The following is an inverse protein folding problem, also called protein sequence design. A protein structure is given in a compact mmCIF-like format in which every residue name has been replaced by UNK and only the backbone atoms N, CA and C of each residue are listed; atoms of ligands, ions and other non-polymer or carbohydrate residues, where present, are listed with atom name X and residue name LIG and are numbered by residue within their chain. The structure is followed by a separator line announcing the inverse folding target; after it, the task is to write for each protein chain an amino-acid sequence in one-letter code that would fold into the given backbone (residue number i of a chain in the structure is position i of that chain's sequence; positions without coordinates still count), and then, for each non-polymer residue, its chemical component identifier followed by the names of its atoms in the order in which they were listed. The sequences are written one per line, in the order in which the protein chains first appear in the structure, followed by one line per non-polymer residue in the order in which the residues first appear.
data_IF_423609610887
#
_entry.id   IF_423609610887
#
_cell.length_a   1.000
_cell.length_b   1.000
_cell.length_c   1.000
_cell.angle_alpha   90.00
_cell.angle_beta   90.00
_cell.angle_gamma   90.00
#
_symmetry.space_group_name_H-M   'P 1'
#
loop_
_entity.id
_entity.type
_entity.pdbx_description
1 polymer ?
#
# COMPACT_ATOMS: atom_id res chain seq x y z
N UNK A 1 5.91 -7.25 -33.50
CA UNK A 1 4.57 -6.89 -32.76
C UNK A 1 4.89 -6.39 -31.50
N UNK A 2 5.96 -5.20 -31.37
CA UNK A 2 6.57 -4.92 -30.06
C UNK A 2 6.01 -3.40 -29.81
N UNK A 3 4.85 -2.80 -30.32
CA UNK A 3 4.44 -1.47 -30.09
C UNK A 3 2.90 -1.37 -29.21
N UNK A 4 1.88 -2.40 -29.09
CA UNK A 4 1.15 -2.66 -28.24
C UNK A 4 1.81 -2.67 -26.76
N UNK A 5 3.13 -3.26 -26.40
CA UNK A 5 3.52 -3.11 -24.77
C UNK A 5 4.07 -1.55 -24.54
N UNK A 6 4.54 -1.13 -25.57
CA UNK A 6 5.11 0.02 -25.23
C UNK A 6 4.28 1.12 -24.41
N UNK A 7 2.93 1.20 -25.31
CA UNK A 7 1.85 2.08 -24.96
C UNK A 7 1.05 1.89 -23.17
N UNK A 8 1.27 -0.26 -23.15
CA UNK A 8 0.93 -0.15 -21.73
C UNK A 8 1.63 -0.02 -20.43
N UNK A 9 2.52 0.37 -20.76
CA UNK A 9 4.31 0.39 -19.89
C UNK A 9 4.31 2.66 -20.00
N UNK A 10 3.56 2.71 -21.15
CA UNK A 10 3.54 4.43 -21.11
C UNK A 10 2.44 4.79 -19.96
N UNK A 11 1.17 4.40 -20.32
CA UNK A 11 0.12 4.34 -19.58
C UNK A 11 0.16 4.38 -18.34
N UNK A 12 0.71 3.12 -17.58
CA UNK A 12 1.42 2.79 -16.46
C UNK A 12 2.12 3.75 -16.00
N UNK A 13 3.54 3.97 -16.57
CA UNK A 13 4.28 4.98 -16.13
C UNK A 13 3.50 6.81 -15.96
N UNK A 14 2.79 7.23 -16.80
CA UNK A 14 1.64 8.24 -16.45
C UNK A 14 1.02 8.25 -15.98
N UNK A 15 0.49 7.20 -15.18
CA UNK A 15 -0.28 6.62 -13.95
C UNK A 15 0.16 7.16 -12.23
N UNK A 16 1.94 6.05 -12.55
CA UNK A 16 2.81 6.19 -11.79
C UNK A 16 2.93 7.87 -11.96
N UNK A 17 3.18 8.63 -12.82
CA UNK A 17 3.87 10.01 -12.19
C UNK A 17 2.66 11.20 -11.99
N UNK A 18 1.90 10.76 -12.40
CA UNK A 18 0.48 11.48 -11.52
C UNK A 18 -0.08 11.13 -10.20
N UNK A 19 0.37 9.84 -9.34
CA UNK A 19 0.57 9.06 -8.44
C UNK A 19 1.45 9.54 -7.43
N UNK A 20 2.64 9.81 -7.84
CA UNK A 20 3.83 10.14 -7.56
C UNK A 20 3.64 11.78 -7.27
N UNK A 21 2.85 12.54 -7.79
CA UNK A 21 2.54 14.07 -7.95
C UNK A 21 1.96 14.54 -6.60
N UNK A 22 0.48 12.95 -6.71
CA UNK A 22 -0.25 13.40 -5.75
C UNK A 22 -0.31 13.51 -4.42
N UNK A 23 0.51 11.77 -3.70
CA UNK A 23 0.84 11.79 -2.63
C UNK A 23 1.97 12.57 -2.47
N UNK A 24 3.32 13.34 -3.07
CA UNK A 24 4.10 14.22 -2.82
C UNK A 24 3.64 15.12 -2.42
N UNK A 25 2.26 15.83 -2.82
CA UNK A 25 1.75 17.38 -2.40
C UNK A 25 1.15 16.78 -0.82
N UNK A 26 0.38 15.86 -0.81
CA UNK A 26 -0.08 15.67 1.19
C UNK A 26 0.69 16.05 2.13
N UNK A 27 0.39 16.20 3.41
CA UNK A 27 1.29 16.22 4.59
C UNK A 27 2.29 15.00 4.42
N UNK A 28 1.52 14.20 4.85
CA UNK A 28 1.98 12.72 5.10
C UNK A 28 3.08 12.55 4.02
N UNK A 29 2.95 13.25 2.73
CA UNK A 29 4.18 12.90 1.65
C UNK A 29 5.16 13.96 1.50
N UNK A 30 5.32 15.22 2.09
CA UNK A 30 6.25 15.99 2.54
C UNK A 30 7.01 15.90 3.64
N UNK A 31 6.08 15.30 5.00
CA UNK A 31 6.95 14.61 6.21
C UNK A 31 7.72 13.28 5.90
N UNK A 32 7.47 12.00 4.76
CA UNK A 32 8.23 11.44 4.37
C UNK A 32 9.52 11.82 3.53
N UNK A 33 8.85 12.44 2.94
CA UNK A 33 10.29 12.99 1.98
C UNK A 33 11.54 13.38 2.56
N UNK A 34 11.12 14.38 3.90
CA UNK A 34 11.84 15.11 4.40
C UNK A 34 12.64 14.10 5.69
N UNK A 35 12.76 12.96 5.52
CA UNK A 35 12.83 11.77 6.31
C UNK A 35 14.04 11.10 5.90
N UNK A 36 15.81 11.45 6.76
CA UNK A 36 17.10 11.02 6.69
C UNK A 36 16.77 9.64 7.47
N UNK A 37 16.18 8.67 6.66
CA UNK A 37 16.49 7.39 7.18
C UNK A 37 17.05 6.11 6.19
N UNK A 38 18.25 5.62 6.67
CA UNK A 38 18.33 4.48 5.92
C UNK A 38 17.38 3.87 5.64
N UNK A 39 16.56 2.94 6.81
CA UNK A 39 15.61 1.92 6.37
C UNK A 39 14.07 2.45 6.81
N UNK A 40 12.95 2.41 6.19
CA UNK A 40 11.54 2.76 6.97
C UNK A 40 11.18 2.00 6.79
N UNK A 41 11.60 0.62 7.37
CA UNK A 41 10.89 -0.63 7.78
C UNK A 41 9.82 -0.38 9.29
N UNK A 42 10.28 0.55 10.21
CA UNK A 42 9.51 1.16 11.58
C UNK A 42 8.39 1.39 10.65
N UNK A 43 7.61 1.86 9.05
CA UNK A 43 6.85 2.14 8.60
C UNK A 43 5.71 0.89 8.71
N UNK A 44 6.56 -0.42 8.34
CA UNK A 44 5.56 -1.30 7.92
C UNK A 44 4.80 -1.42 8.82
N UNK A 45 4.58 -1.74 10.22
CA UNK A 45 3.20 -2.10 10.74
C UNK A 45 2.15 -1.52 10.30
N UNK A 46 2.33 0.20 10.52
CA UNK A 46 1.25 1.02 10.46
C UNK A 46 0.96 1.01 9.07
N UNK A 47 1.70 0.55 7.95
CA UNK A 47 1.10 1.31 6.42
C UNK A 47 0.37 -0.41 6.57
N UNK A 48 0.53 -1.52 6.84
CA UNK A 48 -0.10 -2.90 7.13
C UNK A 48 -1.26 -2.70 7.75
N UNK A 49 -1.67 -2.04 8.87
CA UNK A 49 -3.03 -1.50 9.46
C UNK A 49 -3.27 -0.98 8.37
N UNK A 50 -2.93 0.07 8.05
CA UNK A 50 -3.66 0.89 6.45
C UNK A 50 -3.93 -0.07 5.40
N UNK A 51 -3.27 -0.93 4.88
CA UNK A 51 -3.61 -2.17 4.09
C UNK A 51 -5.25 -2.65 3.91
N UNK A 52 -4.84 -2.97 5.48
CA UNK A 52 -6.13 -4.03 5.77
C UNK A 52 -7.25 -3.16 6.26
N UNK A 53 -7.16 -1.92 6.60
CA UNK A 53 -8.06 -1.36 6.91
C UNK A 53 -9.38 -1.28 5.33
N UNK A 54 -8.58 -1.14 4.14
CA UNK A 54 -9.73 -1.05 3.38
C UNK A 54 -10.27 -2.14 3.37
N UNK A 55 -10.05 -3.33 3.66
CA UNK A 55 -10.89 -4.79 3.49
C UNK A 55 -12.25 -4.64 4.51
N UNK A 56 -12.09 -3.58 5.53
CA UNK A 56 -12.94 -3.68 7.22
C UNK A 56 -14.09 -3.03 6.06
N UNK A 57 -14.01 -1.82 4.96
CA UNK A 57 -14.43 -1.33 4.53
C UNK A 57 -15.27 -1.62 3.54
N UNK A 58 -14.77 -2.36 2.88
CA UNK A 58 -14.58 -3.30 1.28
C UNK A 58 -14.41 -4.45 1.26
N UNK A 59 -14.39 -5.30 1.66
CA UNK A 59 -14.76 -6.61 1.57
C UNK A 59 -14.71 -7.29 0.27
N UNK A 60 -13.72 -8.28 0.22
CA UNK A 60 -12.91 -9.15 -0.93
C UNK A 60 -13.18 -10.41 -0.18
N UNK A 61 -14.08 -11.60 -0.85
CA UNK A 61 -13.74 -12.81 -0.54
C UNK A 61 -12.20 -13.64 -0.53
N UNK A 62 -11.60 -13.34 -1.07
CA UNK A 62 -9.89 -13.57 -1.16
C UNK A 62 -9.23 -13.12 -0.13
N UNK A 63 -9.12 -11.89 0.53
CA UNK A 63 -8.18 -11.20 1.49
C UNK A 63 -8.45 -11.67 2.79
N UNK A 64 -9.68 -12.56 3.31
CA UNK A 64 -9.75 -13.19 4.96
C UNK A 64 -9.09 -14.01 5.21
N UNK A 65 -8.36 -14.52 4.62
CA UNK A 65 -7.30 -15.71 5.28
C UNK A 65 -5.89 -14.53 5.49
N UNK A 66 -5.26 -13.88 4.54
CA UNK A 66 -4.92 -13.00 4.29
C UNK A 66 -4.78 -12.04 5.42
N UNK A 67 -5.44 -11.34 5.55
CA UNK A 67 -5.94 -10.48 6.93
C UNK A 67 -5.89 -11.26 8.12
N UNK A 68 -6.43 -12.00 8.23
CA UNK A 68 -6.84 -12.76 9.53
C UNK A 68 -5.13 -13.42 9.88
N UNK A 69 -4.43 -13.42 9.14
CA UNK A 69 -2.60 -14.03 9.54
C UNK A 69 -2.22 -12.55 9.49
N UNK A 70 -2.49 -11.71 8.90
CA UNK A 70 -1.80 -9.95 9.11
C UNK A 70 -1.38 -9.45 10.13
N UNK A 71 -2.81 -9.79 10.99
CA UNK A 71 -3.25 -9.37 12.23
C UNK A 71 -2.92 -9.67 12.87
N UNK A 72 -2.67 -11.22 12.91
CA UNK A 72 -1.89 -12.00 14.37
C UNK A 72 -0.72 -11.83 13.65
N UNK A 73 -0.25 -11.74 12.51
CA UNK A 73 1.45 -11.03 12.65
C UNK A 73 1.82 -9.77 13.16
N UNK A 74 0.92 -8.41 12.92
CA UNK A 74 1.01 -7.11 13.96
C UNK A 74 0.96 -7.16 15.08
N UNK A 75 0.43 -8.60 15.96
CA UNK A 75 0.50 -8.73 17.52
C UNK A 75 2.20 -8.77 17.93
N UNK A 76 2.90 -9.24 16.93
CA UNK A 76 4.34 -9.19 17.13
C UNK A 76 5.03 -8.35 17.76
N UNK A 77 6.05 -7.75 18.18
CA UNK A 77 7.15 -7.38 18.74
C UNK A 77 7.46 -6.66 17.55
N UNK A 78 8.32 -7.76 17.06
CA UNK A 78 9.06 -7.78 15.82
C UNK A 78 8.39 -8.27 15.04
N UNK A 79 8.09 -7.63 13.64
CA UNK A 79 8.10 -7.88 12.43
C UNK A 79 9.72 -8.59 11.40
N UNK A 80 9.61 -10.13 11.43
CA UNK A 80 10.20 -10.73 10.30
C UNK A 80 9.53 -11.23 8.69
N UNK A 81 9.65 -10.05 8.13
CA UNK A 81 8.91 -10.73 6.57
C UNK A 81 9.38 -12.17 6.20
N UNK A 82 10.60 -12.68 6.69
CA UNK A 82 10.97 -14.17 6.23
C UNK A 82 10.19 -15.27 6.75
N UNK A 83 9.34 -14.57 8.07
CA UNK A 83 8.78 -15.50 8.36
C UNK A 83 7.15 -15.64 8.02
N UNK A 84 6.58 -15.24 7.34
CA UNK A 84 5.18 -14.91 6.61
C UNK A 84 5.77 -16.00 5.45
N UNK A 85 4.44 -16.73 5.71
CA UNK A 85 3.61 -17.97 5.38
C UNK A 85 3.45 -17.36 3.96
N UNK A 86 4.41 -18.77 3.25
CA UNK A 86 4.21 -18.93 1.87
C UNK A 86 2.63 -18.82 1.16
N UNK A 87 1.92 -19.30 1.20
CA UNK A 87 0.65 -19.49 1.73
C UNK A 87 -0.35 -18.26 1.36
N UNK A 88 0.64 -17.36 2.66
CA UNK A 88 -0.06 -15.92 2.27
C UNK A 88 0.45 -15.18 1.41
N UNK A 89 1.88 -15.52 0.98
CA UNK A 89 2.29 -14.70 -0.48
C UNK A 89 1.55 -15.01 -1.36
N UNK A 90 1.60 -16.31 -1.43
CA UNK A 90 0.43 -16.71 -2.93
C UNK A 90 -1.18 -15.90 -2.86
N UNK A 91 -1.35 -16.22 -1.69
CA UNK A 91 -2.82 -15.38 -1.74
C UNK A 91 -3.05 -13.93 -2.11
N UNK A 92 -1.92 -13.28 -2.04
CA UNK A 92 -1.89 -11.76 -2.35
C UNK A 92 -1.42 -11.90 -3.74
N UNK A 93 -0.60 -12.67 -4.00
CA UNK A 93 0.04 -12.91 -5.60
C UNK A 93 -1.25 -13.12 -6.78
N UNK A 94 -2.42 -13.86 -6.08
CA UNK A 94 -3.41 -13.92 -6.59
C UNK A 94 -4.32 -12.95 -6.91
N UNK A 95 -4.74 -11.95 -6.03
CA UNK A 95 -5.09 -10.73 -5.58
C UNK A 95 -4.85 -9.83 -6.60
N UNK A 96 -3.31 -9.97 -7.10
CA UNK A 96 -2.84 -8.85 -7.98
C UNK A 96 -2.85 -9.01 -9.44
N UNK A 97 -4.25 -10.06 -9.84
CA UNK A 97 -4.52 -10.75 -10.78
C UNK A 97 -6.04 -10.56 -11.17
N UNK A 98 -6.87 -10.49 -10.11
CA UNK A 98 -7.65 -10.53 -10.47
C UNK A 98 -8.19 -8.90 -11.03
N UNK A 99 -10.18 -9.40 -11.63
CA UNK A 99 -10.47 -8.26 -12.53
C UNK A 99 -10.81 -7.12 -11.62
N UNK A 100 -10.78 -6.92 -10.26
CA UNK A 100 -11.16 -6.26 -9.71
C UNK A 100 -10.19 -5.14 -9.31
N UNK A 101 -9.83 -3.92 -10.06
CA UNK A 101 -8.44 -2.83 -10.14
C UNK A 101 -8.34 -2.86 -8.09
N UNK A 102 -9.94 -2.68 -7.49
CA UNK A 102 -9.13 -2.09 -6.40
C UNK A 102 -8.54 -3.13 -5.43
N UNK A 103 -8.76 -4.56 -5.53
CA UNK A 103 -8.28 -5.51 -4.91
C UNK A 103 -6.71 -5.56 -5.99
N UNK A 104 -6.61 -5.45 -6.83
CA UNK A 104 -5.20 -5.47 -7.83
C UNK A 104 -4.32 -4.54 -6.42
N UNK A 105 -4.53 -3.13 -6.53
CA UNK A 105 -4.03 -2.15 -5.92
C UNK A 105 -3.88 -2.53 -4.26
N UNK A 106 -4.55 -3.10 -3.60
CA UNK A 106 -4.48 -4.00 -2.22
C UNK A 106 -3.44 -4.68 -2.39
N UNK A 107 -3.67 -5.57 -3.26
CA UNK A 107 -2.78 -6.75 -2.91
C UNK A 107 -1.36 -6.34 -3.86
N UNK A 108 -1.07 -5.32 -4.35
CA UNK A 108 0.44 -4.67 -4.87
C UNK A 108 0.87 -4.19 -3.57
N UNK A 109 -0.08 -3.04 -2.23
CA UNK A 109 0.71 -2.93 -1.60
C UNK A 109 1.11 -3.73 -0.53
N UNK A 110 -0.06 -5.02 -0.44
CA UNK A 110 0.62 -6.03 0.83
C UNK A 110 1.33 -6.81 0.34
N UNK A 111 1.87 -6.86 -1.19
CA UNK A 111 3.06 -7.54 -1.68
C UNK A 111 4.41 -6.90 -1.33
N UNK A 112 4.15 -5.67 -1.72
CA UNK A 112 5.29 -4.88 -1.06
C UNK A 112 5.90 -5.11 0.28
N UNK A 113 5.00 -4.81 1.04
CA UNK A 113 4.95 -5.30 2.67
C UNK A 113 5.10 -6.66 3.18
N UNK A 114 5.18 -7.47 2.46
CA UNK A 114 5.75 -8.78 2.95
C UNK A 114 6.65 -9.44 2.27
N UNK A 115 7.17 -8.99 1.13
CA UNK A 115 8.11 -9.51 0.02
C UNK A 115 9.07 -8.74 -0.06
N UNK A 116 9.00 -7.35 0.53
CA UNK A 116 10.91 -6.25 0.05
C UNK A 116 11.37 -6.67 1.29
N UNK A 117 12.75 -7.32 1.35
CA UNK A 117 13.55 -6.42 2.23
C UNK A 117 14.31 -5.88 2.76
N UNK A 118 14.50 -4.50 1.73
CA UNK A 118 15.12 -3.13 1.83
C UNK A 118 14.00 -2.48 1.53
N UNK A 119 13.31 -1.85 3.03
CA UNK A 119 11.92 -1.59 2.62
C UNK A 119 12.60 0.49 2.81
N UNK A 120 12.26 0.96 1.80
CA UNK A 120 13.31 2.41 1.24
C UNK A 120 11.96 3.07 1.24
N UNK A 121 12.24 4.32 1.26
CA UNK A 121 11.03 5.65 0.92
C UNK A 121 10.34 5.33 -0.26
N UNK A 122 10.80 4.81 -1.50
CA UNK A 122 10.20 4.40 -2.27
C UNK A 122 8.99 3.81 -2.31
N UNK A 123 9.83 2.71 -1.26
CA UNK A 123 8.32 1.58 -1.31
C UNK A 123 7.57 1.85 -0.19
N UNK A 124 7.88 2.94 0.82
CA UNK A 124 6.67 3.78 1.30
C UNK A 124 5.34 4.06 0.97
N UNK A 125 6.46 5.07 -0.55
CA UNK A 125 5.70 6.12 -1.40
C UNK A 125 4.24 4.92 -2.31
N UNK A 126 5.30 3.95 -3.15
CA UNK A 126 4.24 3.33 -3.70
C UNK A 126 3.55 2.48 -2.94
N UNK A 127 3.93 1.63 -1.95
CA UNK A 127 2.76 1.10 -0.86
C UNK A 127 1.11 2.20 -0.51
N UNK A 128 1.50 3.86 0.10
CA UNK A 128 0.56 4.56 -0.07
C UNK A 128 -0.12 4.80 -1.27
N UNK A 129 0.64 4.90 -2.11
CA UNK A 129 -0.36 5.33 -3.59
C UNK A 129 -1.31 4.45 -3.85
N UNK A 130 -1.07 2.82 -3.90
CA UNK A 130 -1.58 1.71 -4.51
C UNK A 130 -3.11 1.67 -3.18
N UNK A 131 -2.76 1.80 -1.99
CA UNK A 131 -4.08 1.64 -0.67
C UNK A 131 -4.72 3.42 -0.88
N UNK A 132 -4.56 4.49 -1.33
CA UNK A 132 -5.19 5.58 -1.86
C UNK A 132 -5.99 5.20 -3.41
N UNK A 133 -5.18 4.46 -4.02
CA UNK A 133 -5.93 3.99 -5.42
C UNK A 133 -6.92 3.32 -5.16
N UNK A 134 -6.74 2.06 -4.43
CA UNK A 134 -8.00 1.31 -3.98
C UNK A 134 -9.28 1.90 -3.82
N UNK A 135 -8.83 3.00 -2.88
CA UNK A 135 -10.21 3.51 -1.89
C UNK A 135 -10.38 4.82 -2.85
N UNK A 136 -9.74 5.90 -3.78
CA UNK A 136 -10.61 6.54 -4.87
C UNK A 136 -11.62 5.94 -5.95
N UNK A 137 -11.13 4.54 -5.52
CA UNK A 137 -12.35 3.79 -6.73
C UNK A 137 -13.87 4.01 -6.04
N UNK A 138 -13.98 4.19 -5.14
CA UNK A 138 -15.08 4.29 -4.04
C UNK A 138 -15.88 5.70 -3.54
N UNK A 139 -14.50 6.79 -3.79
CA UNK A 139 -15.05 7.62 -2.55
C UNK A 139 -14.47 9.09 -3.71
N UNK A 140 -15.38 10.31 -3.71
CA UNK A 140 -15.00 11.71 -4.55
C UNK A 140 -13.42 12.07 -3.94
N UNK A 141 -12.67 12.06 -5.00
CA UNK A 141 -11.57 12.37 -4.53
C UNK A 141 -11.23 13.74 -3.59
N UNK A 142 -11.67 14.71 -3.72
CA UNK A 142 -11.36 15.96 -3.02
C UNK A 142 -11.65 15.46 -1.34
N UNK A 143 -12.76 14.94 -1.34
CA UNK A 143 -13.39 14.96 0.47
C UNK A 143 -12.63 13.65 0.56
N UNK A 144 -12.06 13.05 -0.20
CA UNK A 144 -11.44 11.45 0.27
C UNK A 144 -9.90 11.52 0.73
N UNK A 145 -8.97 12.33 -0.39
CA UNK A 145 -7.77 13.08 -0.05
C UNK A 145 -6.72 13.58 1.18
N UNK A 146 -7.84 14.77 1.92
CA UNK A 146 -7.86 15.69 3.16
C UNK A 146 -8.00 14.22 4.46
N UNK A 147 -8.71 13.88 4.54
CA UNK A 147 -9.71 12.79 5.28
C UNK A 147 -8.14 11.66 5.15
N UNK A 148 -7.84 11.07 4.16
CA UNK A 148 -6.66 10.06 4.46
C UNK A 148 -5.54 10.37 4.72
N UNK A 149 -5.06 11.71 4.49
CA UNK A 149 -3.89 12.44 4.31
C UNK A 149 -4.04 12.61 6.27
N UNK A 150 -4.96 12.89 6.19
CA UNK A 150 -5.17 12.72 8.09
C UNK A 150 -4.68 11.63 8.84
N UNK A 151 -5.76 11.13 8.01
CA UNK A 151 -5.25 9.43 9.15
C UNK A 151 -3.97 9.00 8.97
N UNK A 152 -3.66 8.97 7.73
CA UNK A 152 -1.67 8.81 7.71
C UNK A 152 -0.65 9.22 8.72
N UNK A 153 -1.56 10.66 8.92
CA UNK A 153 -0.44 11.18 9.71
C UNK A 153 -0.35 11.02 11.21
N UNK A 154 -1.88 10.96 11.59
CA UNK A 154 -2.11 10.30 13.00
C UNK A 154 -1.68 8.90 13.19
N UNK A 155 -1.40 7.85 12.00
CA UNK A 155 -1.05 6.46 12.03
C UNK A 155 0.28 6.43 11.63
N UNK A 156 1.16 6.87 11.55
CA UNK A 156 2.45 7.31 10.89
C UNK A 156 3.11 8.23 12.21
N UNK A 157 2.41 9.32 12.19
CA UNK A 157 3.48 10.13 13.20
C UNK A 157 2.60 10.81 14.32
N UNK A 158 2.07 9.53 15.44
CA UNK A 158 1.38 10.03 16.54
C UNK A 158 2.32 11.03 17.42
N UNK A 159 0.84 12.17 17.66
CA UNK A 159 1.45 13.15 18.45
C UNK A 159 1.57 12.35 20.23
N UNK A 160 2.77 12.40 20.69
CA UNK A 160 3.45 11.91 22.00
C UNK A 160 2.71 13.16 22.72
#
# INVERSE_FOLDING_TARGET
MPIKYSIIYILLFIQIIKMLDRFTKLKTGEKINALQEESFSFLRKPLLKYALRYQDTYPFDLLPPVENYLNKFLQKDELNINSIDQSVKDLIEVGRFEYSFSLNEISDALSILVNTENFNKECVIQVINHILEAFSCNLDEKEFLESEDEYLMKLIFPKN
#
